data_IF_643297517322
#
_entry.id   IF_643297517322
#
_cell.length_a   1.000
_cell.length_b   1.000
_cell.length_c   1.000
_cell.angle_alpha   90.00
_cell.angle_beta   90.00
_cell.angle_gamma   90.00
#
_symmetry.space_group_name_H-M   'P 1'
#
loop_
_entity.id
_entity.type
_entity.pdbx_description
1 polymer ?
#
# COMPACT_ATOMS: atom_id res chain seq x y z
N UNK A 1 -7.94 -10.07 -6.05
CA UNK A 1 -8.23 -8.77 -5.55
C UNK A 1 -7.12 -7.74 -5.29
N UNK A 2 -6.62 -6.53 -4.87
CA UNK A 2 -5.40 -5.65 -5.04
C UNK A 2 -5.62 -4.57 -3.43
N UNK A 3 -5.09 -5.37 -2.75
CA UNK A 3 -4.70 -4.10 -1.69
C UNK A 3 -3.17 -3.31 -2.11
N UNK A 4 -3.17 -2.04 -1.52
CA UNK A 4 -2.03 -0.90 -1.97
C UNK A 4 -1.56 -0.25 -0.86
N UNK A 5 -0.60 -0.20 -0.78
CA UNK A 5 -0.38 1.01 0.15
C UNK A 5 1.20 2.04 -0.72
N UNK A 6 1.11 3.47 -1.01
CA UNK A 6 2.29 4.18 -1.59
C UNK A 6 2.05 5.81 -1.31
N UNK A 7 3.14 6.77 -1.67
CA UNK A 7 3.24 7.83 -1.45
C UNK A 7 3.34 8.41 0.09
N UNK A 8 2.46 9.36 0.40
CA UNK A 8 2.06 10.09 2.00
C UNK A 8 1.01 9.53 2.41
N UNK A 9 1.83 8.03 3.33
CA UNK A 9 1.07 6.96 3.86
C UNK A 9 -0.41 6.98 3.44
N UNK A 10 -0.33 6.61 1.84
CA UNK A 10 -1.92 6.29 1.82
C UNK A 10 -1.99 4.71 1.67
N UNK A 11 -3.23 4.04 1.75
CA UNK A 11 -3.85 2.41 2.07
C UNK A 11 -4.92 2.48 1.19
N UNK A 12 -5.21 1.50 0.38
CA UNK A 12 -6.34 0.94 -0.12
C UNK A 12 -6.28 -0.33 0.09
N UNK A 13 -8.14 -0.59 0.55
CA UNK A 13 -7.69 -2.04 0.96
C UNK A 13 -8.23 -2.85 -0.21
N UNK A 14 -9.04 -4.40 -0.33
CA UNK A 14 -8.88 -4.74 -0.71
C UNK A 14 -10.07 -4.58 -0.99
N UNK A 15 -11.55 -4.21 -0.48
CA UNK A 15 -12.91 -3.48 -0.95
C UNK A 15 -12.72 -2.25 -1.75
N UNK A 16 -11.79 -1.59 -1.54
CA UNK A 16 -11.39 -0.50 -2.30
C UNK A 16 -11.48 0.84 -1.22
N UNK A 17 -11.63 1.17 -0.06
CA UNK A 17 -11.66 1.83 1.05
C UNK A 17 -10.65 2.59 0.85
N UNK A 18 -10.26 3.75 0.73
CA UNK A 18 -8.63 4.45 0.83
C UNK A 18 -8.56 5.59 2.32
N UNK A 19 -7.42 5.35 2.72
CA UNK A 19 -7.49 6.17 3.75
C UNK A 19 -5.72 6.77 3.77
N UNK A 20 -5.74 7.50 4.91
CA UNK A 20 -4.00 7.77 5.42
C UNK A 20 -3.62 7.76 6.46
N UNK A 21 -2.92 6.49 6.81
CA UNK A 21 -2.32 6.06 8.33
C UNK A 21 -1.31 6.83 8.49
N UNK A 22 -0.06 7.56 9.54
CA UNK A 22 1.08 8.21 9.32
C UNK A 22 1.65 7.18 10.43
N UNK A 23 0.95 5.82 10.73
CA UNK A 23 2.03 4.87 11.50
C UNK A 23 3.79 4.60 11.07
N UNK A 24 4.39 4.81 11.78
CA UNK A 24 6.21 4.66 12.11
C UNK A 24 6.69 3.08 12.33
N UNK A 25 5.81 2.44 13.03
CA UNK A 25 5.69 0.94 13.80
C UNK A 25 5.70 -0.18 12.76
N UNK A 26 5.77 -1.18 13.17
CA UNK A 26 5.77 -2.35 12.43
C UNK A 26 3.80 -2.57 12.22
N UNK A 27 3.49 -2.47 11.52
CA UNK A 27 1.34 -2.63 11.29
C UNK A 27 1.70 -4.48 10.75
N UNK A 28 0.68 -4.91 10.94
CA UNK A 28 0.22 -6.10 10.23
C UNK A 28 -0.52 -5.32 9.02
N UNK A 29 0.28 -5.28 7.41
CA UNK A 29 -0.31 -4.74 6.08
C UNK A 29 -1.68 -5.51 6.05
N UNK A 30 -1.60 -6.95 5.96
CA UNK A 30 -2.44 -8.24 5.25
C UNK A 30 -1.75 -9.44 6.10
N UNK A 31 -3.16 -10.51 6.50
CA UNK A 31 -2.41 -11.44 6.92
C UNK A 31 -4.22 -12.14 7.04
N UNK A 32 -3.72 -13.83 7.32
CA UNK A 32 -4.70 -14.93 6.96
C UNK A 32 -5.04 -14.81 8.58
N UNK A 33 -6.51 -14.83 8.85
CA UNK A 33 -7.02 -14.38 10.21
C UNK A 33 -7.99 -15.80 10.68
N UNK A 34 -7.63 -16.59 9.73
CA UNK A 34 -8.36 -17.91 10.33
C UNK A 34 -7.93 -18.52 11.40
N UNK A 35 -8.97 -18.83 12.41
CA UNK A 35 -9.15 -19.62 13.91
C UNK A 35 -8.41 -20.87 13.29
N UNK A 36 -8.23 -21.60 12.39
CA UNK A 36 -7.58 -23.00 12.29
C UNK A 36 -6.23 -22.93 11.98
N UNK A 37 -6.04 -21.89 11.03
CA UNK A 37 -4.42 -22.18 10.64
C UNK A 37 -4.25 -21.08 9.65
N UNK A 38 -3.37 -20.27 9.90
CA UNK A 38 -2.49 -18.95 9.50
C UNK A 38 -1.93 -19.37 8.00
N UNK A 39 -1.94 -19.19 6.70
CA UNK A 39 -1.02 -19.22 5.91
C UNK A 39 -0.13 -18.54 5.62
N UNK A 40 0.03 -17.08 5.92
CA UNK A 40 0.58 -15.69 5.93
C UNK A 40 0.48 -14.87 6.80
N UNK A 41 1.24 -13.98 6.78
CA UNK A 41 1.08 -12.77 7.11
C UNK A 41 2.24 -11.72 6.52
N UNK A 42 1.90 -10.36 6.21
CA UNK A 42 2.67 -9.41 5.46
C UNK A 42 2.97 -8.24 6.52
N UNK A 43 3.67 -8.06 7.49
CA UNK A 43 4.24 -6.86 7.89
C UNK A 43 4.92 -6.03 7.46
N UNK A 44 4.52 -4.77 7.41
CA UNK A 44 5.35 -3.50 6.84
C UNK A 44 6.25 -2.51 8.26
N UNK A 45 7.28 -1.74 7.73
CA UNK A 45 7.42 -0.84 8.73
C UNK A 45 7.68 0.45 7.58
N UNK A 46 7.17 1.02 7.96
CA UNK A 46 7.35 2.56 7.32
C UNK A 46 8.63 3.31 8.10
N UNK A 47 9.29 4.14 7.55
CA UNK A 47 9.64 5.25 8.08
C UNK A 47 10.20 6.21 7.04
N UNK A 48 11.17 7.12 7.71
CA UNK A 48 11.55 8.77 6.11
C UNK A 48 12.62 7.93 5.74
N UNK A 49 12.41 8.51 4.16
CA UNK A 49 14.11 8.40 2.80
C UNK A 49 15.21 9.45 3.74
N UNK A 50 15.85 9.39 2.60
CA UNK A 50 17.21 10.66 2.47
C UNK A 50 16.39 12.06 2.27
N UNK A 51 15.44 12.06 1.83
CA UNK A 51 15.09 13.35 1.84
C UNK A 51 13.66 13.41 2.59
N UNK A 52 13.43 12.95 3.30
CA UNK A 52 12.05 13.12 4.89
C UNK A 52 10.93 12.54 4.14
N UNK A 53 11.00 11.36 3.17
CA UNK A 53 9.46 11.55 2.36
C UNK A 53 9.37 10.52 2.83
N UNK A 54 7.93 9.85 3.54
CA UNK A 54 7.55 8.09 3.59
C UNK A 54 7.93 7.26 2.74
N UNK A 55 9.10 6.66 3.28
CA UNK A 55 9.25 5.08 2.56
C UNK A 55 8.91 3.83 3.46
N UNK A 56 9.20 2.47 2.92
CA UNK A 56 8.63 1.26 3.46
C UNK A 56 10.60 0.99 3.82
N UNK A 57 10.59 0.90 4.65
CA UNK A 57 12.36 0.53 5.00
C UNK A 57 11.72 -1.01 4.89
N UNK A 58 10.95 -2.13 5.48
CA UNK A 58 11.51 -3.71 5.05
C UNK A 58 9.62 -4.06 4.96
N UNK A 59 9.76 -5.03 4.50
CA UNK A 59 8.23 -6.07 4.82
C UNK A 59 8.93 -7.31 5.03
N UNK A 60 8.28 -7.70 6.00
CA UNK A 60 8.66 -9.13 6.63
C UNK A 60 7.30 -9.95 5.87
N UNK A 61 7.16 -10.88 5.33
CA UNK A 61 6.52 -11.73 4.57
C UNK A 61 6.48 -13.08 5.07
N UNK A 62 5.82 -13.82 6.46
CA UNK A 62 5.91 -14.65 7.10
C UNK A 62 4.62 -15.95 6.59
N UNK A 63 5.48 -17.09 5.71
CA UNK A 63 4.68 -18.19 5.19
C UNK A 63 4.96 -19.22 6.41
N UNK A 64 3.80 -20.21 6.55
CA UNK A 64 4.27 -22.14 7.33
C UNK A 64 5.16 -21.90 7.78
N UNK A 65 6.22 -22.13 6.69
CA UNK A 65 7.59 -22.74 6.66
C UNK A 65 8.88 -21.91 6.35
N UNK A 66 8.61 -20.68 6.76
CA UNK A 66 9.45 -19.51 5.47
C UNK A 66 9.15 -18.21 6.08
N UNK A 67 10.41 -17.44 6.48
CA UNK A 67 10.09 -15.86 6.81
C UNK A 67 11.37 -15.28 6.01
N UNK A 68 11.02 -14.54 4.58
CA UNK A 68 11.12 -13.78 4.10
C UNK A 68 11.36 -12.33 4.62
N UNK A 69 12.32 -11.52 5.16
CA UNK A 69 12.84 -10.59 4.82
C UNK A 69 12.97 -9.34 3.97
N UNK A 70 12.42 -8.42 3.24
CA UNK A 70 12.35 -7.60 2.44
C UNK A 70 12.94 -5.92 2.60
N UNK A 71 14.17 -5.57 2.14
CA UNK A 71 14.57 -4.48 2.54
C UNK A 71 15.14 -3.70 1.08
N UNK A 72 15.50 -2.36 1.20
CA UNK A 72 15.49 -1.70 -0.57
C UNK A 72 16.26 -2.16 -1.35
N UNK A 73 18.16 -2.84 -0.76
CA UNK A 73 19.21 -3.66 -1.63
C UNK A 73 19.36 -5.05 -1.06
N UNK A 74 18.29 -5.49 -0.27
CA UNK A 74 18.68 -6.82 0.81
C UNK A 74 17.48 -7.75 0.94
N UNK A 75 17.51 -9.04 0.43
CA UNK A 75 16.52 -10.39 0.39
C UNK A 75 17.02 -10.80 1.37
N UNK A 76 16.42 -10.95 2.36
CA UNK A 76 16.69 -12.37 3.44
C UNK A 76 15.92 -13.47 3.32
N UNK A 77 16.16 -14.47 3.17
CA UNK A 77 15.37 -15.69 3.30
C UNK A 77 15.66 -16.77 4.17
N UNK A 78 14.89 -17.24 5.32
CA UNK A 78 15.65 -18.19 6.32
C UNK A 78 16.41 -18.10 7.12
N UNK A 79 16.59 -16.59 7.60
CA UNK A 79 18.11 -15.96 7.91
C UNK A 79 19.19 -15.89 7.02
N UNK A 80 19.06 -16.57 5.51
CA UNK A 80 20.34 -15.92 4.66
C UNK A 80 19.62 -15.05 3.90
N UNK A 81 21.37 -14.79 3.33
CA UNK A 81 21.33 -13.35 2.08
C UNK A 81 21.24 -14.16 0.61
N UNK A 82 19.64 -13.81 0.04
CA UNK A 82 19.59 -14.94 -1.34
C UNK A 82 19.58 -13.38 -2.55
N UNK A 83 20.00 -14.05 -3.70
CA UNK A 83 20.16 -13.16 -5.02
C UNK A 83 18.71 -13.75 -5.68
N UNK A 84 18.43 -12.52 -6.13
CA UNK A 84 17.36 -12.24 -7.12
C UNK A 84 17.67 -13.19 -8.79
N UNK A 85 17.33 -14.04 -9.68
CA UNK A 85 15.65 -15.18 -9.38
C UNK A 85 15.77 -15.60 -8.15
N UNK A 86 14.60 -15.91 -7.27
CA UNK A 86 15.73 -16.90 -5.60
C UNK A 86 13.91 -18.00 -5.78
N UNK A 87 14.26 -19.11 -6.18
CA UNK A 87 13.30 -20.15 -6.04
C UNK A 87 12.85 -21.32 -4.89
N UNK A 88 12.56 -21.52 -4.23
CA UNK A 88 12.33 -22.06 -2.66
C UNK A 88 11.02 -22.34 -2.36
N UNK A 89 10.42 -23.68 -2.41
CA UNK A 89 9.23 -23.98 -1.52
C UNK A 89 8.05 -23.20 -2.23
N UNK A 90 7.43 -23.39 -3.49
CA UNK A 90 6.70 -22.65 -3.78
C UNK A 90 6.84 -21.21 -3.97
N UNK A 91 7.93 -20.15 -3.41
CA UNK A 91 7.98 -19.08 -3.72
C UNK A 91 8.71 -18.62 -4.63
N UNK A 92 8.65 -17.88 -5.53
CA UNK A 92 9.46 -17.35 -6.92
C UNK A 92 9.47 -15.75 -6.15
N UNK A 93 11.07 -15.36 -5.90
CA UNK A 93 11.41 -13.59 -5.75
C UNK A 93 12.26 -13.30 -7.31
N UNK A 94 11.85 -12.21 -7.86
CA UNK A 94 12.20 -11.76 -8.88
C UNK A 94 12.31 -10.38 -8.85
N UNK A 95 13.61 -9.61 -9.64
CA UNK A 95 13.40 -8.66 -9.07
C UNK A 95 14.49 -8.07 -10.44
N UNK A 96 13.44 -6.52 -10.97
CA UNK A 96 14.25 -5.72 -12.06
C UNK A 96 14.77 -4.51 -11.27
N UNK A 97 15.32 -3.63 -11.96
CA UNK A 97 15.65 -1.87 -11.41
C UNK A 97 14.77 -1.35 -10.71
N UNK A 98 13.32 -1.80 -10.81
CA UNK A 98 12.14 -0.63 -10.10
C UNK A 98 11.69 -1.61 -9.21
N UNK A 99 11.31 -2.67 -9.16
CA UNK A 99 10.35 -3.91 -9.03
C UNK A 99 11.02 -4.75 -8.03
N UNK A 100 10.51 -5.12 -6.62
CA UNK A 100 11.11 -7.16 -6.43
C UNK A 100 9.71 -7.34 -6.03
N UNK A 101 9.19 -8.36 -6.97
CA UNK A 101 8.06 -9.13 -6.87
C UNK A 101 8.45 -10.44 -6.36
N UNK A 102 6.90 -10.95 -5.31
CA UNK A 102 7.04 -12.43 -4.45
C UNK A 102 6.19 -12.96 -4.72
N UNK A 103 6.05 -13.94 -5.84
CA UNK A 103 4.90 -14.63 -5.91
C UNK A 103 5.07 -16.05 -5.29
N UNK A 104 4.26 -16.33 -4.57
CA UNK A 104 3.48 -17.44 -3.56
C UNK A 104 2.37 -18.36 -4.51
N UNK A 105 3.25 -19.58 -4.75
CA UNK A 105 2.27 -20.36 -5.07
C UNK A 105 0.57 -20.83 -3.96
N UNK A 106 0.29 -20.52 -3.35
CA UNK A 106 -0.04 -19.92 -2.81
C UNK A 106 -1.52 -19.22 -2.86
N UNK A 107 -1.71 -18.67 -4.11
CA UNK A 107 -2.45 -17.53 -4.46
C UNK A 107 -2.06 -15.78 -4.18
N UNK A 108 -0.75 -16.03 -4.00
CA UNK A 108 -0.47 -14.72 -3.29
C UNK A 108 0.52 -14.23 -4.42
N UNK A 109 0.64 -12.32 -4.41
CA UNK A 109 1.40 -11.91 -5.18
C UNK A 109 1.85 -10.87 -4.60
N UNK A 110 2.96 -10.06 -4.38
CA UNK A 110 3.83 -8.77 -3.96
C UNK A 110 4.09 -8.16 -4.51
N UNK A 111 4.57 -6.74 -4.84
CA UNK A 111 5.28 -6.15 -6.09
C UNK A 111 5.43 -4.77 -5.21
N UNK A 112 7.04 -4.57 -5.08
CA UNK A 112 7.66 -3.52 -4.71
C UNK A 112 8.20 -2.61 -5.01
N UNK A 113 8.16 -1.52 -5.43
CA UNK A 113 9.29 -0.39 -6.02
C UNK A 113 9.88 0.09 -5.17
N UNK A 114 10.77 -0.94 -4.23
CA UNK A 114 11.83 -0.81 -3.27
C UNK A 114 11.71 0.83 -2.56
N UNK A 115 10.67 1.37 -2.59
CA UNK A 115 10.23 2.94 -1.65
C UNK A 115 9.77 2.99 -1.44
N UNK A 116 8.21 3.48 -1.64
CA UNK A 116 7.11 3.82 -0.59
C UNK A 116 5.83 3.02 -1.29
N UNK A 117 5.71 2.37 -2.71
CA UNK A 117 4.75 1.68 -3.36
C UNK A 117 4.74 -0.11 -3.18
N UNK A 118 3.74 -0.58 -2.03
CA UNK A 118 3.41 -1.85 -2.33
C UNK A 118 2.10 -2.53 -2.65
N UNK A 119 1.73 -3.10 -3.28
CA UNK A 119 0.85 -4.01 -3.94
C UNK A 119 0.88 -5.53 -2.99
N UNK A 120 -0.32 -5.95 -2.64
CA UNK A 120 -0.93 -7.15 -2.55
C UNK A 120 -1.59 -7.71 -2.90
N UNK A 121 -1.93 -8.82 -4.24
CA UNK A 121 -2.97 -9.49 -4.60
C UNK A 121 -3.20 -10.40 -4.39
N UNK A 122 -4.38 -10.92 -3.97
CA UNK A 122 -4.65 -12.01 -2.79
C UNK A 122 -5.92 -13.06 -4.31
N UNK A 123 -5.44 -14.39 -4.09
CA UNK A 123 -6.94 -15.47 -4.56
C UNK A 123 -7.99 -15.02 -3.85
N UNK A 124 -9.42 -15.73 -4.37
CA UNK A 124 -11.01 -15.14 -3.88
C UNK A 124 -10.91 -16.54 -2.65
N UNK A 125 -10.01 -17.03 -2.72
CA UNK A 125 -9.95 -18.09 -1.66
C UNK A 125 -9.41 -17.35 0.17
N UNK A 126 -8.91 -16.23 0.27
CA UNK A 126 -9.02 -15.86 1.15
C UNK A 126 -10.24 -14.71 1.42
N UNK A 127 -11.05 -14.55 0.37
CA UNK A 127 -12.69 -14.06 1.17
C UNK A 127 -12.92 -13.95 2.52
N UNK A 128 -13.75 -12.74 2.82
CA UNK A 128 -13.44 -13.12 4.43
C UNK A 128 -12.29 -14.10 5.42
N UNK A 129 -11.08 -13.74 5.05
CA UNK A 129 -10.32 -14.50 5.84
C UNK A 129 -9.45 -13.40 6.18
N UNK A 130 -8.86 -12.64 5.96
CA UNK A 130 -7.76 -11.33 5.92
C UNK A 130 -8.05 -10.50 7.26
N UNK A 131 -7.04 -10.14 7.63
CA UNK A 131 -7.13 -9.03 8.61
C UNK A 131 -5.89 -8.09 8.69
N UNK A 132 -5.67 -7.13 9.35
CA UNK A 132 -4.46 -5.97 8.81
C UNK A 132 -5.28 -4.44 8.30
N UNK A 133 -4.14 -3.67 7.91
CA UNK A 133 -4.59 -2.48 6.75
C UNK A 133 -4.99 -2.20 5.80
N UNK A 134 -5.44 -3.90 5.07
CA UNK A 134 -5.80 -4.19 3.95
C UNK A 134 -7.42 -5.05 3.80
N UNK A 135 -7.82 -4.63 5.17
CA UNK A 135 -9.10 -5.15 5.17
C UNK A 135 -9.64 -6.34 5.28
N UNK A 136 -10.81 -7.06 5.31
CA UNK A 136 -11.37 -8.47 5.77
C UNK A 136 -11.62 -9.36 4.52
N UNK A 137 -11.89 -8.38 3.45
CA UNK A 137 -11.81 -8.94 1.87
C UNK A 137 -12.99 -9.57 1.45
N UNK A 138 -14.02 -9.24 2.39
CA UNK A 138 -15.25 -9.54 1.93
C UNK A 138 -16.35 -9.02 0.93
N UNK A 139 -15.73 -8.00 0.03
CA UNK A 139 -16.38 -7.73 -1.41
C UNK A 139 -17.55 -6.74 -0.82
N UNK A 140 -17.90 -6.00 -0.12
CA UNK A 140 -19.05 -5.21 0.89
C UNK A 140 -18.36 -3.69 0.80
N UNK A 141 -18.52 -2.66 -0.06
CA UNK A 141 -17.59 -1.57 0.79
C UNK A 141 -18.95 -1.03 1.54
N UNK A 142 -19.94 -1.04 1.78
CA UNK A 142 -21.05 -0.42 2.50
C UNK A 142 -20.49 -0.55 4.15
N UNK A 143 -20.34 -2.13 4.29
CA UNK A 143 -19.75 -2.94 5.62
C UNK A 143 -18.09 -2.39 5.95
N UNK A 144 -17.79 -1.32 5.85
CA UNK A 144 -15.93 -0.96 5.64
C UNK A 144 -15.08 -1.32 7.22
N UNK A 145 -14.00 -1.27 7.19
CA UNK A 145 -12.95 -1.83 7.73
C UNK A 145 -13.16 -0.90 9.18
N UNK A 146 -13.80 0.28 8.99
CA UNK A 146 -13.76 1.21 9.91
C UNK A 146 -14.98 1.08 10.98
N UNK A 147 -15.82 -0.18 10.74
CA UNK A 147 -16.96 -0.41 11.26
C UNK A 147 -17.31 -1.75 12.45
N UNK A 148 -16.92 -1.60 13.71
CA UNK A 148 -17.12 -3.01 14.25
C UNK A 148 -18.23 -2.91 15.47
N UNK A 149 -19.24 -3.50 15.09
CA UNK A 149 -20.82 -3.88 15.47
C UNK A 149 -21.16 -2.08 15.62
N UNK A 150 -21.24 -1.56 16.52
CA UNK A 150 -22.16 -0.20 17.25
C UNK A 150 -20.77 0.60 16.49
N UNK A 151 -19.31 0.22 16.80
CA UNK A 151 -18.39 1.86 17.12
C UNK A 151 -18.32 1.67 15.61
N UNK A 152 -17.80 2.77 15.32
CA UNK A 152 -17.05 3.47 14.17
C UNK A 152 -15.94 4.12 14.46
N UNK A 153 -14.87 3.39 13.75
CA UNK A 153 -13.19 4.37 14.07
C UNK A 153 -12.75 5.03 12.94
N UNK A 154 -12.06 6.05 13.60
CA UNK A 154 -11.67 6.87 12.12
C UNK A 154 -10.12 6.17 11.61
N UNK A 155 -9.78 7.03 10.42
CA UNK A 155 -8.48 5.85 10.84
C UNK A 155 -7.54 6.11 11.04
N UNK A 156 -7.07 6.75 11.71
CA UNK A 156 -6.19 6.38 12.60
C UNK A 156 -5.91 5.31 13.78
N UNK A 157 -7.06 5.42 14.19
CA UNK A 157 -7.70 4.77 15.44
C UNK A 157 -7.61 3.28 14.81
N UNK A 158 -8.13 3.25 13.76
CA UNK A 158 -8.20 2.00 12.95
C UNK A 158 -6.66 1.13 12.66
N UNK A 159 -5.85 2.28 12.33
CA UNK A 159 -4.86 1.80 11.93
C UNK A 159 -3.97 1.67 12.86
N UNK A 160 -4.20 1.88 14.01
CA UNK A 160 -3.26 1.73 15.42
C UNK A 160 -3.55 0.10 15.98
N UNK A 161 -5.21 -0.15 15.76
CA UNK A 161 -5.11 -1.08 15.84
C UNK A 161 -4.27 -2.72 15.02
N UNK A 162 -3.46 -2.25 14.02
CA UNK A 162 -2.89 -3.11 13.26
C UNK A 162 -1.78 -2.85 13.90
N UNK A 163 -1.11 -2.32 14.88
CA UNK A 163 0.33 -2.81 15.16
C UNK A 163 0.74 -3.70 15.83
N UNK A 164 1.91 -4.01 15.31
CA UNK A 164 2.35 -5.45 15.89
C UNK A 164 3.37 -4.69 16.94
N UNK A 165 3.12 -5.42 18.19
CA UNK A 165 3.71 -5.46 19.82
C UNK A 165 5.34 -5.54 18.96
N UNK A 166 6.03 -4.93 19.89
CA UNK A 166 7.40 -4.73 19.96
C UNK A 166 8.23 -5.02 21.50
N UNK A 167 8.54 -5.90 21.63
CA UNK A 167 8.51 -6.35 23.09
C UNK A 167 9.96 -5.65 23.90
N UNK A 168 10.81 -5.04 22.60
CA UNK A 168 12.46 -4.65 22.87
C UNK A 168 12.06 -3.38 22.80
N UNK A 169 11.32 -2.53 22.40
CA UNK A 169 10.99 -1.15 21.66
C UNK A 169 9.48 -0.87 22.04
N UNK A 170 9.56 0.53 23.11
CA UNK A 170 8.47 1.66 22.50
C UNK A 170 8.31 2.33 21.75
N UNK A 171 7.37 2.51 20.58
CA UNK A 171 7.20 2.90 19.45
C UNK A 171 5.55 3.62 19.95
N UNK A 172 5.96 4.98 19.46
CA UNK A 172 4.31 5.58 19.81
C UNK A 172 3.31 5.95 18.61
N UNK A 173 1.92 5.29 18.83
CA UNK A 173 0.87 5.88 18.01
C UNK A 173 0.91 7.39 17.62
N UNK A 174 0.51 7.46 15.89
CA UNK A 174 0.18 8.80 15.74
C UNK A 174 -1.31 9.31 16.55
N UNK A 175 -1.19 10.72 16.64
CA UNK A 175 -2.45 11.28 16.95
C UNK A 175 -3.51 10.91 16.41
N UNK A 176 -4.57 10.52 17.64
CA UNK A 176 -6.27 9.97 17.25
C UNK A 176 -6.98 11.05 16.91
N UNK A 177 -6.35 11.99 17.31
CA UNK A 177 -7.49 13.73 17.65
C UNK A 177 -7.01 14.63 16.44
N UNK A 178 -6.01 14.17 15.66
CA UNK A 178 -5.87 14.99 14.55
C UNK A 178 -6.50 14.40 13.46
N UNK A 179 -7.40 15.80 12.87
CA UNK A 179 -8.10 15.78 11.78
C UNK A 179 -7.21 15.85 10.79
N UNK A 180 -7.54 15.43 9.46
CA UNK A 180 -7.51 15.61 7.68
C UNK A 180 -7.51 16.98 7.83
N UNK A 181 -6.57 17.63 6.93
CA UNK A 181 -7.01 18.94 6.43
C UNK A 181 -7.86 18.99 5.35
N UNK A 182 -8.74 19.50 5.33
CA UNK A 182 -9.62 20.01 3.99
C UNK A 182 -8.49 20.79 2.81
N UNK A 183 -9.12 19.89 1.84
CA UNK A 183 -7.48 20.32 0.62
C UNK A 183 -8.39 20.50 -0.59
N UNK A 184 -9.52 20.86 -0.68
CA UNK A 184 -10.76 21.05 -1.61
C UNK A 184 -9.99 21.85 -2.45
N UNK A 185 -9.39 22.59 -2.31
CA UNK A 185 -8.50 23.65 -3.31
C UNK A 185 -8.32 23.20 -4.69
N UNK A 186 -7.51 21.92 -4.40
CA UNK A 186 -6.57 21.21 -5.51
C UNK A 186 -7.19 20.53 -6.45
N UNK A 187 -8.94 20.13 -5.79
CA UNK A 187 -9.42 19.12 -7.02
C UNK A 187 -9.79 18.98 -7.84
N UNK A 188 -9.23 20.20 -9.12
CA UNK A 188 -9.59 20.83 -10.26
C UNK A 188 -7.90 20.71 -11.24
N UNK A 189 -6.85 20.86 -10.35
CA UNK A 189 -5.81 20.81 -10.77
C UNK A 189 -5.54 18.80 -10.66
N UNK A 190 -5.36 18.53 -9.27
CA UNK A 190 -5.76 16.89 -9.17
C UNK A 190 -6.87 16.18 -10.41
N UNK A 191 -7.85 16.50 -10.48
CA UNK A 191 -9.13 15.87 -11.43
C UNK A 191 -8.12 16.08 -13.12
N UNK A 192 -7.55 17.45 -13.29
CA UNK A 192 -7.02 17.55 -14.79
C UNK A 192 -5.76 16.57 -15.05
N UNK A 193 -5.16 16.44 -13.96
CA UNK A 193 -3.70 15.52 -14.32
C UNK A 193 -4.33 14.07 -14.17
N UNK A 194 -5.18 13.58 -13.99
CA UNK A 194 -5.90 12.16 -13.31
C UNK A 194 -6.69 12.23 -14.85
N UNK A 195 -6.80 12.95 -15.67
CA UNK A 195 -8.06 12.83 -16.50
C UNK A 195 -7.22 13.42 -18.15
N UNK A 196 -5.88 13.49 -17.66
CA UNK A 196 -5.22 13.86 -19.34
C UNK A 196 -5.15 12.65 -20.03
N UNK A 197 -4.89 13.29 -21.44
CA UNK A 197 -5.29 12.18 -22.43
C UNK A 197 -4.08 10.89 -22.42
N UNK A 198 -3.19 10.83 -21.61
CA UNK A 198 -2.55 9.72 -20.98
C UNK A 198 -3.12 8.71 -20.43
N UNK A 199 -4.22 9.01 -19.74
CA UNK A 199 -5.34 8.12 -19.00
C UNK A 199 -6.56 7.50 -19.58
N UNK A 200 -7.08 8.12 -21.33
CA UNK A 200 -8.18 7.92 -21.22
C UNK A 200 -8.51 6.59 -21.36
N UNK A 201 -8.10 5.49 -21.18
CA UNK A 201 -8.37 4.17 -21.21
C UNK A 201 -8.29 3.74 -19.81
N UNK A 202 -8.03 4.43 -18.41
CA UNK A 202 -7.84 3.98 -17.39
C UNK A 202 -9.33 4.69 -16.65
N UNK A 203 -9.79 5.65 -17.25
CA UNK A 203 -11.31 6.71 -16.61
C UNK A 203 -12.51 5.87 -16.55
N UNK A 204 -12.30 4.13 -17.02
CA UNK A 204 -13.90 3.80 -16.63
C UNK A 204 -13.49 1.90 -16.00
N UNK A 205 -12.27 2.20 -15.84
CA UNK A 205 -11.53 0.82 -14.97
C UNK A 205 -11.34 1.06 -13.87
N UNK A 206 -11.23 2.47 -13.10
CA UNK A 206 -11.02 2.48 -11.42
C UNK A 206 -11.99 3.75 -11.40
N UNK A 207 -12.16 3.49 -10.08
CA UNK A 207 -12.71 4.38 -9.18
C UNK A 207 -11.75 6.12 -9.08
N UNK A 208 -12.51 6.59 -10.11
CA UNK A 208 -11.46 7.84 -10.11
C UNK A 208 -11.04 9.00 -8.58
N UNK A 209 -12.29 9.15 -8.30
CA UNK A 209 -12.62 10.26 -7.51
C UNK A 209 -11.61 9.68 -6.06
N UNK A 210 -11.50 8.75 -5.52
CA UNK A 210 -10.59 8.25 -4.41
C UNK A 210 -8.76 8.53 -5.10
N UNK A 211 -8.57 8.69 -5.83
CA UNK A 211 -7.17 8.77 -6.61
C UNK A 211 -7.01 10.62 -6.64
N UNK A 212 -8.09 11.16 -7.02
CA UNK A 212 -8.31 12.65 -7.15
C UNK A 212 -8.38 13.12 -5.41
N UNK A 213 -8.87 12.48 -4.54
CA UNK A 213 -8.91 12.68 -2.77
C UNK A 213 -7.10 12.49 -2.65
N UNK A 214 -6.63 11.88 -2.67
CA UNK A 214 -5.12 11.21 -2.63
C UNK A 214 -4.58 12.36 -2.93
N UNK A 215 -4.67 12.85 -4.14
CA UNK A 215 -3.92 13.80 -4.91
C UNK A 215 -4.07 15.05 -4.02
N UNK A 216 -5.02 15.27 -3.61
CA UNK A 216 -5.40 16.83 -3.45
C UNK A 216 -5.11 16.76 -2.18
N UNK A 217 -4.76 15.31 -0.76
CA UNK A 217 -4.01 15.84 0.38
C UNK A 217 -2.48 15.65 0.40
N UNK A 218 -2.33 15.25 -0.97
CA UNK A 218 -0.72 14.82 -1.07
C UNK A 218 0.19 16.38 -1.10
N UNK A 219 -1.25 17.11 -2.19
CA UNK A 219 -0.48 18.57 -2.30
C UNK A 219 -0.59 19.60 -1.48
N UNK A 220 -2.12 19.04 -0.69
CA UNK A 220 -1.86 20.22 0.89
C UNK A 220 -0.42 20.15 1.40
N UNK A 221 -0.20 18.65 1.58
CA UNK A 221 0.77 18.11 2.68
C UNK A 221 2.21 19.12 2.42
N UNK A 222 2.42 19.37 0.74
CA UNK A 222 3.74 20.11 0.51
C UNK A 222 3.75 20.88 0.82
N UNK A 223 2.94 21.95 0.96
CA UNK A 223 2.65 23.26 1.32
C UNK A 223 3.61 24.14 0.35
N UNK A 224 3.23 24.35 -0.86
CA UNK A 224 3.72 25.12 -1.95
C UNK A 224 5.20 24.27 -2.57
N UNK A 225 5.83 23.47 -2.08
CA UNK A 225 7.12 22.95 -2.26
C UNK A 225 7.29 22.42 -3.77
N UNK A 226 7.58 22.41 -4.67
CA UNK A 226 7.69 21.93 -6.13
C UNK A 226 8.82 20.14 -5.67
N UNK A 227 8.08 19.53 -4.80
CA UNK A 227 8.54 18.67 -4.44
C UNK A 227 7.96 17.01 -5.27
N UNK A 228 8.76 16.84 -6.46
CA UNK A 228 8.13 15.12 -7.04
C UNK A 228 7.30 14.74 -6.43
N UNK A 229 7.68 13.67 -5.09
CA UNK A 229 7.22 13.18 -4.29
C UNK A 229 5.90 13.41 -3.89
N UNK A 230 5.31 14.55 -4.23
CA UNK A 230 3.81 14.78 -3.97
C UNK A 230 2.64 14.31 -4.95
N UNK A 231 3.19 14.67 -5.76
CA UNK A 231 1.83 14.61 -7.02
C UNK A 231 2.31 13.29 -7.77
N UNK A 232 3.73 12.75 -7.87
CA UNK A 232 4.19 11.81 -8.82
C UNK A 232 3.61 10.52 -7.99
N UNK A 233 3.49 10.18 -6.72
CA UNK A 233 3.76 8.57 -6.12
C UNK A 233 1.74 8.39 -6.41
N UNK A 234 1.20 9.28 -6.02
CA UNK A 234 -0.66 9.03 -6.52
C UNK A 234 -0.63 8.88 -8.04
N UNK A 235 -0.13 9.86 -8.63
CA UNK A 235 -0.23 9.32 -10.36
C UNK A 235 0.53 8.07 -11.01
N UNK A 236 1.48 7.60 -10.19
CA UNK A 236 2.13 6.32 -10.21
C UNK A 236 1.62 5.34 -9.85
N UNK A 237 0.39 5.31 -8.92
CA UNK A 237 -0.06 4.42 -8.17
C UNK A 237 -1.44 4.64 -9.34
N UNK A 238 -2.28 5.65 -9.93
CA UNK A 238 -3.14 5.38 -10.28
C UNK A 238 -2.77 4.96 -12.20
N UNK A 239 -1.52 4.97 -12.67
CA UNK A 239 -0.79 4.37 -13.79
C UNK A 239 -0.60 2.90 -13.63
N UNK A 240 -0.39 2.54 -12.25
CA UNK A 240 -0.27 0.90 -11.63
C UNK A 240 -1.19 0.35 -11.94
N UNK A 241 -2.30 0.63 -11.08
CA UNK A 241 -3.50 0.36 -10.97
C UNK A 241 -4.35 -0.23 -12.27
N UNK A 242 -4.24 1.34 -13.32
CA UNK A 242 -4.90 1.07 -14.45
C UNK A 242 -4.10 -0.11 -15.73
N UNK A 243 -3.05 -0.34 -15.53
CA UNK A 243 -2.46 -1.71 -15.96
C UNK A 243 -2.91 -2.50 -15.19
N UNK A 244 -2.63 -2.40 -14.08
CA UNK A 244 -3.31 -3.91 -13.38
C UNK A 244 -4.81 -4.42 -13.90
N UNK A 245 -5.73 -3.38 -14.06
CA UNK A 245 -7.22 -3.58 -14.56
C UNK A 245 -7.10 -3.83 -16.09
N UNK A 246 -6.02 -3.43 -16.79
CA UNK A 246 -5.80 -4.36 -18.28
C UNK A 246 -5.76 -3.45 -19.23
N UNK A 247 -5.69 -2.02 -18.92
CA UNK A 247 -5.75 -0.83 -19.09
C UNK A 247 -4.31 -0.05 -19.72
N UNK A 248 -4.14 0.55 -20.06
CA UNK A 248 -2.99 1.03 -21.34
C UNK A 248 -2.66 2.44 -21.10
N UNK A 249 -2.13 2.78 -19.47
CA UNK A 249 -2.09 4.57 -19.43
C UNK A 249 -0.47 4.57 -20.25
N UNK A 250 -0.60 5.86 -20.97
CA UNK A 250 0.56 6.21 -22.27
C UNK A 250 1.56 6.70 -20.62
N UNK A 251 2.71 7.46 -22.00
CA UNK A 251 3.24 8.07 -20.96
C UNK A 251 2.84 9.27 -20.80
N UNK A 252 3.03 9.97 -19.10
CA UNK A 252 2.78 11.00 -18.49
C UNK A 252 3.38 11.64 -17.93
N UNK A 253 4.91 10.91 -17.74
CA UNK A 253 6.11 11.77 -17.34
C UNK A 253 6.34 12.05 -17.97
N UNK A 254 7.29 13.63 -18.09
CA UNK A 254 7.86 14.85 -18.47
C UNK A 254 9.20 15.30 -17.99
N UNK A 255 9.54 16.29 -18.70
CA UNK A 255 11.11 16.71 -18.08
C UNK A 255 10.56 18.16 -17.12
N UNK A 256 9.52 18.58 -16.96
CA UNK A 256 8.81 19.36 -16.17
C UNK A 256 7.89 18.99 -14.68
N UNK A 257 7.76 17.31 -15.19
CA UNK A 257 6.65 16.93 -14.36
C UNK A 257 6.90 14.86 -14.20
N UNK A 258 7.74 15.14 -13.02
CA UNK A 258 7.84 13.24 -12.46
C UNK A 258 8.74 12.54 -13.48
#
# INVERSE_FOLDING_TARGET
YVCSTWGNNHFKTFDGDTFQYPGMCEYNFVSDCREAYKEFSVHIQRGLDSNGHPAIQYILLRLKDMDILVKPNLIVADGRIVKTPYYTSGVLIESDAIYIKISVKLGMALMWNRQDALMVELDNKFNNHTCGLCGDYNGIPIYNEFINGDVSYNSITYGNLQKISNPKGKCDDPDETQALPSCNEHRDECQRLLTSPAFADCRLRLNLEMYIQACMQDKCACKGKEDSFCLCSTISEYSRQCSHAGGRPQEWRTQNFC
#
